data_IF_127529238088
#
_entry.id   IF_127529238088
#
_cell.length_a   1.000
_cell.length_b   1.000
_cell.length_c   1.000
_cell.angle_alpha   90.00
_cell.angle_beta   90.00
_cell.angle_gamma   90.00
#
_symmetry.space_group_name_H-M   'P 1'
#
loop_
_entity.id
_entity.type
_entity.pdbx_description
1 polymer ?
#
# COMPACT_ATOMS: atom_id res chain seq x y z
N UNK A 1 15.30 1.60 15.81
CA UNK A 1 14.52 2.63 15.46
C UNK A 1 13.32 1.55 16.19
N UNK A 2 12.24 1.90 17.24
CA UNK A 2 11.43 1.11 17.76
C UNK A 2 10.10 0.60 16.78
N UNK A 3 9.75 -0.69 16.27
CA UNK A 3 8.89 -1.09 15.24
C UNK A 3 7.89 -0.30 15.18
N UNK A 4 7.01 0.35 15.97
CA UNK A 4 6.20 0.84 15.77
C UNK A 4 6.43 2.06 15.01
N UNK A 5 7.27 2.63 15.34
CA UNK A 5 7.73 4.16 14.72
C UNK A 5 7.91 3.44 13.17
N UNK A 6 9.07 2.26 12.61
CA UNK A 6 8.99 1.98 11.59
C UNK A 6 8.14 1.74 10.86
N UNK A 7 6.65 0.82 11.01
CA UNK A 7 5.76 1.05 10.52
C UNK A 7 4.90 2.31 10.25
N UNK A 8 4.88 3.30 11.51
CA UNK A 8 4.67 4.47 11.14
C UNK A 8 5.19 5.12 10.44
N UNK A 9 6.04 5.18 10.12
CA UNK A 9 7.18 5.79 8.67
C UNK A 9 6.90 5.18 7.44
N UNK A 10 6.82 3.89 7.38
CA UNK A 10 6.32 3.09 6.12
C UNK A 10 5.25 3.28 5.96
N UNK A 11 3.74 3.48 6.74
CA UNK A 11 2.53 3.29 6.06
C UNK A 11 2.80 4.89 6.00
N UNK A 12 3.35 6.00 5.89
CA UNK A 12 3.16 7.15 5.64
C UNK A 12 3.56 7.61 4.63
N UNK A 13 4.53 7.25 3.99
CA UNK A 13 5.51 7.13 2.80
C UNK A 13 4.89 6.21 1.72
N UNK A 14 4.33 4.84 2.34
CA UNK A 14 3.70 3.74 1.28
C UNK A 14 2.30 4.54 1.11
N UNK A 15 1.69 5.28 1.94
CA UNK A 15 0.29 5.83 1.47
C UNK A 15 0.73 7.12 0.51
N UNK A 16 1.69 8.05 0.57
CA UNK A 16 1.65 9.14 0.06
C UNK A 16 2.50 8.95 -1.46
N UNK A 17 3.29 7.71 -1.48
CA UNK A 17 4.02 7.32 -2.71
C UNK A 17 2.52 6.54 -3.30
N UNK A 18 2.20 5.85 -2.71
CA UNK A 18 0.71 4.80 -3.56
C UNK A 18 -0.15 5.86 -3.92
N UNK A 19 -0.65 7.21 -3.77
CA UNK A 19 -1.88 7.98 -3.67
C UNK A 19 -0.93 8.89 -5.01
N UNK A 20 0.38 9.14 -5.35
CA UNK A 20 0.66 9.63 -6.48
C UNK A 20 0.87 8.51 -7.61
N UNK A 21 1.68 7.44 -7.89
CA UNK A 21 1.46 6.23 -8.18
C UNK A 21 -0.12 5.93 -8.74
N UNK A 22 -0.99 6.17 -8.17
CA UNK A 22 -2.41 6.16 -8.39
C UNK A 22 -2.90 7.28 -9.14
N UNK A 23 -2.72 8.17 -9.10
CA UNK A 23 -3.06 9.74 -9.22
C UNK A 23 -2.55 9.46 -11.01
N UNK A 24 -1.33 9.19 -10.99
CA UNK A 24 -0.94 9.28 -12.06
C UNK A 24 -1.07 7.94 -12.76
N UNK A 25 -1.15 6.83 -12.74
CA UNK A 25 -2.29 5.81 -13.23
C UNK A 25 -3.88 6.13 -13.69
N UNK A 26 -4.25 6.89 -12.83
CA UNK A 26 -5.75 7.21 -13.12
C UNK A 26 -5.50 8.52 -14.58
N UNK A 27 -4.69 9.01 -13.89
CA UNK A 27 -4.26 10.55 -15.44
C UNK A 27 -4.11 9.75 -16.25
N UNK A 28 -3.42 9.55 -16.52
CA UNK A 28 -2.89 8.54 -18.06
C UNK A 28 -2.62 7.31 -18.48
N UNK A 29 -3.34 6.04 -17.45
CA UNK A 29 -3.05 4.63 -17.98
C UNK A 29 -5.32 4.32 -17.50
N UNK A 30 -5.58 4.82 -16.98
CA UNK A 30 -6.76 3.75 -16.37
C UNK A 30 -8.11 4.26 -17.65
N UNK A 31 -8.71 3.43 -18.11
CA UNK A 31 -9.69 3.18 -18.92
C UNK A 31 -11.18 4.22 -18.61
N UNK A 32 -11.23 3.94 -17.30
CA UNK A 32 -12.33 4.85 -16.36
C UNK A 32 -12.16 6.05 -16.59
N UNK A 33 -11.17 6.68 -16.66
CA UNK A 33 -11.03 8.02 -16.80
C UNK A 33 -10.76 8.45 -18.05
N UNK A 34 -11.37 8.63 -19.32
CA UNK A 34 -11.44 8.94 -20.55
C UNK A 34 -11.15 10.42 -20.98
N UNK A 35 -11.25 11.41 -19.66
CA UNK A 35 -11.12 12.58 -20.22
C UNK A 35 -9.77 12.94 -19.15
N UNK A 36 -9.20 12.50 -19.35
CA UNK A 36 -7.78 12.41 -18.10
C UNK A 36 -7.49 13.18 -17.21
N UNK A 37 -9.20 13.82 -16.85
CA UNK A 37 -9.01 14.72 -15.51
C UNK A 37 -7.99 14.05 -14.37
N UNK A 38 -7.84 15.05 -13.86
CA UNK A 38 -6.84 14.89 -11.51
C UNK A 38 -8.00 14.77 -11.08
N UNK A 39 -8.25 13.23 -10.90
CA UNK A 39 -9.15 12.76 -9.52
C UNK A 39 -8.71 12.40 -8.34
N UNK A 40 -9.01 12.86 -7.56
CA UNK A 40 -8.59 11.71 -6.07
C UNK A 40 -8.36 10.44 -6.21
N UNK A 41 -7.42 9.45 -6.05
CA UNK A 41 -7.69 8.58 -5.69
C UNK A 41 -8.15 7.71 -4.64
N UNK A 42 -8.07 8.42 -3.43
CA UNK A 42 -8.23 8.41 -2.12
C UNK A 42 -9.75 8.55 -1.79
N UNK A 43 -10.56 8.06 -0.68
CA UNK A 43 -11.46 8.67 0.16
C UNK A 43 -11.89 9.83 0.96
N UNK A 44 -10.35 9.89 1.76
CA UNK A 44 -9.86 11.02 2.37
C UNK A 44 -9.59 12.22 1.36
N UNK A 45 -9.56 13.50 1.78
CA UNK A 45 -9.05 14.88 1.29
C UNK A 45 -7.99 14.82 1.58
N UNK A 46 -6.82 14.28 0.76
CA UNK A 46 -5.60 14.26 1.17
C UNK A 46 -4.28 13.54 0.53
N UNK A 47 -3.17 13.52 0.19
CA UNK A 47 -2.22 12.86 -0.20
C UNK A 47 -2.01 11.71 0.05
N UNK A 48 -2.95 10.96 0.05
CA UNK A 48 -2.66 9.36 1.13
C UNK A 48 -3.74 8.15 0.13
N UNK A 49 -3.01 6.61 -0.08
CA UNK A 49 -4.52 5.84 0.06
C UNK A 49 -3.82 4.93 1.11
N UNK A 50 -4.76 4.48 2.35
CA UNK A 50 -3.88 3.41 3.21
C UNK A 50 -3.43 2.13 2.80
N UNK A 51 -3.99 1.84 1.76
CA UNK A 51 -4.10 0.33 1.05
C UNK A 51 -2.39 0.75 1.26
N UNK A 52 -2.14 1.27 0.50
CA UNK A 52 -0.45 1.07 0.16
C UNK A 52 0.84 1.20 1.08
N UNK A 53 -0.14 2.60 2.12
CA UNK A 53 0.43 2.02 3.34
C UNK A 53 0.70 1.17 3.91
N UNK A 54 -0.65 0.04 4.46
CA UNK A 54 -0.66 -0.74 4.47
C UNK A 54 0.69 -2.07 3.78
N UNK A 55 0.20 -2.10 2.54
CA UNK A 55 1.45 -3.14 1.84
C UNK A 55 2.55 -3.15 2.33
N UNK A 56 3.14 -1.80 1.80
CA UNK A 56 4.57 -1.84 2.06
C UNK A 56 4.81 -1.88 3.82
N UNK A 57 4.19 -2.03 5.02
CA UNK A 57 4.43 -2.53 6.00
C UNK A 57 4.30 -3.81 6.04
N UNK A 58 3.46 -4.40 5.07
CA UNK A 58 3.24 -6.05 5.18
C UNK A 58 4.53 -6.43 4.62
N UNK A 59 4.97 -5.76 3.10
CA UNK A 59 6.12 -6.44 2.11
C UNK A 59 7.25 -5.97 3.36
N UNK A 60 7.33 -5.24 4.05
CA UNK A 60 8.89 -4.68 5.30
C UNK A 60 8.40 -5.91 6.19
N UNK A 61 7.79 -6.71 6.29
CA UNK A 61 7.91 -7.25 7.74
C UNK A 61 7.89 -8.59 7.04
N UNK A 62 7.41 -8.89 6.27
CA UNK A 62 7.54 -10.50 5.65
C UNK A 62 9.27 -10.78 4.84
N UNK A 63 9.65 -9.65 4.52
CA UNK A 63 10.99 -9.20 3.67
C UNK A 63 12.31 -9.61 5.00
N UNK A 64 11.79 -8.82 6.36
CA UNK A 64 12.65 -8.92 7.13
C UNK A 64 12.33 -10.38 7.71
N UNK A 65 11.45 -10.99 8.22
CA UNK A 65 10.94 -12.12 8.90
C UNK A 65 12.33 -12.93 7.45
N UNK A 66 12.12 -13.03 6.20
CA UNK A 66 12.92 -13.53 5.21
C UNK A 66 14.38 -13.46 5.62
N UNK A 67 14.96 -12.33 5.52
CA UNK A 67 16.17 -12.34 5.99
C UNK A 67 16.77 -12.77 7.60
N UNK A 68 15.78 -12.18 8.88
CA UNK A 68 16.37 -13.30 9.49
C UNK A 68 16.04 -15.06 9.38
N UNK A 69 15.63 -15.30 9.06
CA UNK A 69 15.00 -17.02 8.99
C UNK A 69 16.90 -17.27 7.76
N UNK A 70 17.36 -16.43 7.47
CA UNK A 70 18.50 -16.56 6.15
C UNK A 70 17.88 -17.62 5.16
N UNK A 71 16.42 -16.79 4.40
CA UNK A 71 16.29 -17.14 2.72
C UNK A 71 17.17 -17.39 1.72
N UNK A 72 17.85 -17.90 1.82
CA UNK A 72 18.93 -17.99 0.70
C UNK A 72 18.72 -18.88 -0.18
N UNK A 73 18.06 -20.02 -0.33
CA UNK A 73 17.71 -20.68 -1.33
C UNK A 73 17.01 -20.28 -2.44
N UNK A 74 17.10 -20.67 -3.63
CA UNK A 74 15.72 -20.35 -5.09
C UNK A 74 14.26 -20.48 -4.41
N UNK A 75 14.10 -22.03 -3.54
CA UNK A 75 12.76 -22.49 -3.38
C UNK A 75 11.93 -21.11 -2.24
N UNK A 76 13.11 -21.02 -1.08
CA UNK A 76 12.56 -20.52 0.30
C UNK A 76 12.20 -18.63 -0.51
N UNK A 77 13.36 -18.49 -1.46
CA UNK A 77 12.69 -17.02 -2.20
C UNK A 77 11.89 -17.15 -2.95
N UNK A 78 11.27 -18.11 -3.58
CA UNK A 78 10.01 -18.07 -4.48
C UNK A 78 8.80 -18.51 -3.46
N UNK A 79 8.84 -19.41 -2.14
CA UNK A 79 7.77 -19.20 -1.35
C UNK A 79 7.46 -17.79 -1.01
N UNK A 80 8.86 -16.66 -0.08
CA UNK A 80 8.80 -15.75 0.36
C UNK A 80 8.06 -14.79 -0.78
N UNK A 81 8.63 -14.74 -2.17
CA UNK A 81 7.49 -14.05 -3.06
C UNK A 81 6.10 -14.82 -3.31
N UNK A 82 5.60 -15.48 -3.43
CA UNK A 82 3.95 -16.12 -3.16
C UNK A 82 3.91 -15.65 -2.11
N UNK A 83 4.00 -15.40 -0.59
CA UNK A 83 3.19 -15.04 0.41
C UNK A 83 3.35 -13.56 0.47
N UNK A 84 4.18 -12.81 -0.48
CA UNK A 84 4.17 -11.30 -0.19
C UNK A 84 3.08 -10.92 -1.35
N UNK A 85 2.98 -11.78 -2.57
CA UNK A 85 1.93 -11.46 -3.45
C UNK A 85 0.10 -11.80 -2.84
N UNK A 86 0.13 -13.08 -2.49
CA UNK A 86 -0.88 -13.08 -1.49
C UNK A 86 -1.13 -12.34 -0.29
N UNK A 87 -0.30 -12.19 0.31
CA UNK A 87 -0.79 -11.26 1.30
C UNK A 87 -1.00 -9.69 0.80
N UNK A 88 -0.81 -9.27 0.00
CA UNK A 88 -1.26 -8.02 -1.00
C UNK A 88 -2.19 -8.34 -1.60
N UNK A 89 -2.83 -9.50 -2.17
CA UNK A 89 -4.00 -9.79 -2.73
C UNK A 89 -4.85 -9.97 -1.22
N UNK A 90 -5.08 -10.14 -0.68
CA UNK A 90 -5.39 -10.31 0.62
C UNK A 90 -6.08 -8.75 0.99
N UNK A 91 -4.74 -8.34 1.87
CA UNK A 91 -5.13 -7.06 1.58
C UNK A 91 -6.12 -6.10 0.98
N UNK A 92 -5.61 -6.61 -0.09
CA UNK A 92 -6.48 -5.54 -1.25
C UNK A 92 -7.81 -5.74 -1.40
N UNK A 93 -8.36 -7.20 -0.97
CA UNK A 93 -9.18 -7.78 -0.87
C UNK A 93 -9.95 -7.43 0.75
N UNK A 94 -9.46 -7.41 1.71
CA UNK A 94 -9.91 -6.56 3.02
C UNK A 94 -10.28 -5.09 2.97
N UNK A 95 -9.36 -4.64 1.77
CA UNK A 95 -9.72 -3.06 1.71
C UNK A 95 -10.93 -2.53 0.92
N UNK A 96 -11.25 -3.76 0.17
CA UNK A 96 -12.66 -3.70 -1.19
C UNK A 96 -13.57 -3.98 0.29
N UNK A 97 -13.80 -5.27 0.65
CA UNK A 97 -14.95 -5.56 1.75
C UNK A 97 -14.92 -4.46 2.79
N UNK A 98 -14.45 -3.90 3.62
CA UNK A 98 -14.32 -2.69 4.37
C UNK A 98 -15.01 -1.19 4.12
N UNK A 99 -14.27 -1.02 2.97
CA UNK A 99 -14.91 0.14 1.90
C UNK A 99 -16.23 -0.15 1.75
N UNK A 100 -16.60 -1.41 1.04
CA UNK A 100 -18.11 -1.64 0.83
C UNK A 100 -19.00 -1.86 2.11
N UNK A 101 -18.52 -2.39 2.66
CA UNK A 101 -19.89 -2.71 4.40
C UNK A 101 -19.98 -1.50 5.02
N UNK A 102 -18.75 -0.93 5.57
CA UNK A 102 -18.47 0.03 6.56
C UNK A 102 -18.42 1.69 5.87
N UNK A 103 -18.11 1.81 5.10
CA UNK A 103 -18.31 2.82 4.02
C UNK A 103 -19.17 2.99 2.83
N UNK A 104 -19.32 2.25 2.47
CA UNK A 104 -20.67 1.71 1.36
C UNK A 104 -20.18 2.39 0.39
N UNK A 105 -18.69 2.55 0.00
CA UNK A 105 -18.07 3.03 -1.55
C UNK A 105 -17.53 1.90 -2.07
N UNK A 106 -17.49 1.94 -3.36
CA UNK A 106 -16.94 0.96 -4.28
C UNK A 106 -15.59 2.07 -4.69
N UNK A 107 -14.31 1.80 -3.87
CA UNK A 107 -12.99 2.37 -4.49
C UNK A 107 -12.78 1.89 -5.88
N UNK A 108 -12.88 0.75 -5.70
CA UNK A 108 -12.46 0.08 -7.45
C UNK A 108 -13.07 -0.65 -8.09
N UNK A 109 -13.38 -1.67 -9.29
CA UNK A 109 -14.38 -2.69 -9.91
C UNK A 109 -13.55 -3.14 -11.07
N UNK A 110 -13.40 -4.30 -10.66
CA UNK A 110 -12.55 -5.84 -11.04
C UNK A 110 -13.79 -6.59 -11.79
N UNK A 111 -15.12 -6.41 -11.95
CA UNK A 111 -16.29 -7.53 -12.26
C UNK A 111 -16.26 -7.89 -13.91
N UNK A 112 -15.27 -6.66 -14.77
CA UNK A 112 -15.47 -6.90 -16.09
C UNK A 112 -13.93 -7.57 -16.62
N UNK A 113 -13.12 -8.38 -14.94
CA UNK A 113 -11.51 -9.20 -15.03
C UNK A 113 -12.06 -10.15 -15.38
N UNK A 114 -11.18 -11.32 -15.43
CA UNK A 114 -11.36 -12.71 -15.78
C UNK A 114 -11.05 -12.85 -14.43
N UNK A 115 -11.76 -13.93 -13.76
CA UNK A 115 -11.37 -14.65 -12.58
C UNK A 115 -11.69 -13.83 -11.37
N UNK A 116 -12.27 -12.48 -11.72
CA UNK A 116 -12.38 -11.78 -10.28
C UNK A 116 -13.21 -12.34 -9.44
N UNK A 117 -13.20 -12.24 -7.85
CA UNK A 117 -13.97 -12.24 -6.70
C UNK A 117 -14.05 -11.46 -6.51
N UNK A 118 -15.86 -10.91 -6.57
CA UNK A 118 -16.77 -9.95 -6.31
C UNK A 118 -16.25 -8.76 -6.79
N UNK A 119 -15.92 -9.17 -7.53
CA UNK A 119 -14.71 -6.92 -8.25
C UNK A 119 -14.19 -6.88 -7.64
N UNK A 120 -13.24 -7.26 -6.64
CA UNK A 120 -12.72 -6.81 -5.55
C UNK A 120 -11.70 -7.03 -5.55
N UNK A 121 -10.83 -8.24 -6.05
CA UNK A 121 -9.38 -8.92 -6.50
C UNK A 121 -9.80 -9.83 -7.73
N UNK A 122 -8.55 -9.63 -8.62
CA UNK A 122 -8.51 -10.84 -9.78
C UNK A 122 -6.78 -11.01 -9.96
N UNK A 123 -6.74 -11.80 -11.17
CA UNK A 123 -5.54 -12.49 -11.07
C UNK A 123 -4.38 -11.63 -11.91
N UNK A 124 -5.09 -10.58 -12.89
CA UNK A 124 -4.21 -9.67 -13.12
C UNK A 124 -3.80 -8.92 -12.56
N UNK A 125 -4.22 -8.27 -11.21
CA UNK A 125 -3.76 -7.60 -10.33
C UNK A 125 -3.10 -8.20 -9.57
N UNK A 126 -3.24 -9.40 -8.74
CA UNK A 126 -2.05 -10.09 -8.00
C UNK A 126 -0.75 -10.01 -8.50
N UNK A 127 -0.70 -10.43 -9.90
CA UNK A 127 0.61 -10.83 -10.88
C UNK A 127 1.20 -9.25 -10.30
N UNK A 128 0.18 -7.96 -10.47
CA UNK A 128 1.02 -7.04 -10.59
C UNK A 128 1.57 -6.61 -8.96
N UNK A 129 0.77 -7.04 -8.05
CA UNK A 129 1.47 -7.19 -6.41
C UNK A 129 2.66 -8.10 -6.44
N UNK A 130 2.36 -9.30 -7.23
CA UNK A 130 3.97 -9.44 -6.91
C UNK A 130 4.66 -9.30 -7.66
N UNK A 131 4.59 -8.43 -8.83
CA UNK A 131 6.19 -7.57 -9.25
C UNK A 131 6.32 -6.48 -8.58
N UNK A 132 5.26 -6.15 -7.78
CA UNK A 132 5.56 -4.65 -7.03
C UNK A 132 6.45 -5.22 -5.85
N UNK A 133 5.65 -6.58 -5.22
CA UNK A 133 6.72 -7.52 -4.21
C UNK A 133 8.04 -7.65 -4.59
N UNK A 134 8.39 -7.94 -5.88
CA UNK A 134 9.62 -8.19 -6.37
C UNK A 134 10.49 -6.81 -6.31
N UNK A 135 9.98 -5.70 -6.96
CA UNK A 135 10.48 -4.49 -7.12
C UNK A 135 10.81 -4.00 -5.36
N UNK A 136 10.48 -3.92 -4.40
CA UNK A 136 10.41 -3.61 -2.81
C UNK A 136 11.10 -4.83 -2.79
N UNK A 137 11.39 -6.02 -2.76
CA UNK A 137 12.60 -6.73 -2.32
C UNK A 137 13.69 -6.31 -2.73
N UNK A 138 14.00 -6.43 -3.85
CA UNK A 138 15.62 -6.34 -4.64
C UNK A 138 15.73 -4.42 -4.57
N UNK A 139 14.79 -3.58 -4.81
CA UNK A 139 15.31 -2.59 -4.86
C UNK A 139 15.26 -1.37 -3.99
N UNK A 140 14.24 -1.41 -3.03
CA UNK A 140 13.83 -1.18 -2.03
C UNK A 140 14.10 -1.57 -0.31
N UNK A 141 13.62 -2.65 -0.05
CA UNK A 141 14.30 -3.13 0.84
C UNK A 141 15.75 -3.19 1.67
N UNK A 142 16.67 -3.40 0.46
CA UNK A 142 18.34 -2.77 0.71
C UNK A 142 18.48 -2.06 1.24
N UNK A 143 17.84 -0.84 1.17
CA UNK A 143 18.32 0.50 1.48
C UNK A 143 17.04 0.83 2.26
N UNK A 144 16.20 0.66 3.06
CA UNK A 144 15.17 1.06 3.93
C UNK A 144 15.98 0.98 5.18
N UNK A 145 16.31 0.16 5.48
CA UNK A 145 16.68 0.82 6.99
C UNK A 145 17.70 2.05 7.38
N UNK A 146 18.52 2.33 5.86
CA UNK A 146 19.48 3.13 6.37
C UNK A 146 18.54 4.50 5.71
N UNK A 147 17.57 4.54 5.17
CA UNK A 147 16.91 5.94 4.94
C UNK A 147 15.89 6.10 6.37
N UNK A 148 15.33 5.04 6.72
CA UNK A 148 14.38 5.10 7.91
C UNK A 148 15.27 5.96 9.23
N UNK A 149 16.82 5.40 9.61
CA UNK A 149 17.12 5.62 10.34
C UNK A 149 17.86 6.85 10.02
N UNK A 150 18.09 7.76 9.12
CA UNK A 150 18.09 8.61 8.32
C UNK A 150 16.87 9.97 8.64
N UNK A 151 15.38 9.20 8.63
CA UNK A 151 14.54 9.70 8.83
C UNK A 151 13.95 10.02 10.40
N UNK A 152 14.11 9.12 10.96
CA UNK A 152 14.10 8.74 12.67
C UNK A 152 14.81 10.23 13.31
N UNK A 153 16.15 10.41 12.66
CA UNK A 153 17.03 11.69 13.43
C UNK A 153 16.70 12.62 12.84
N UNK A 154 15.33 12.95 12.05
CA UNK A 154 15.21 14.15 11.09
C UNK A 154 14.01 14.71 12.32
N UNK A 155 14.10 15.93 13.27
CA UNK A 155 12.85 15.95 14.11
C UNK A 155 11.31 16.66 13.02
N UNK A 156 12.06 17.68 12.15
CA UNK A 156 11.01 18.28 11.19
C UNK A 156 10.16 16.99 10.40
N UNK A 157 11.00 16.03 9.91
CA UNK A 157 10.16 14.76 9.61
C UNK A 157 9.20 14.45 10.27
N UNK A 158 9.62 13.91 11.60
CA UNK A 158 9.05 13.65 12.92
C UNK A 158 7.85 14.03 13.13
N UNK A 159 7.87 15.57 13.12
CA UNK A 159 6.99 16.66 13.14
C UNK A 159 5.72 16.26 12.02
N UNK A 160 5.86 16.01 10.85
CA UNK A 160 5.42 16.02 9.36
C UNK A 160 4.48 14.76 9.68
N UNK A 161 5.53 13.87 10.07
CA UNK A 161 4.43 12.26 10.06
C UNK A 161 3.62 12.43 11.33
N UNK A 162 3.77 13.07 12.21
CA UNK A 162 2.95 13.50 13.04
C UNK A 162 1.42 13.97 12.97
N UNK A 163 1.49 15.15 12.10
CA UNK A 163 0.73 16.14 11.27
C UNK A 163 -0.26 14.84 10.32
N UNK A 164 0.36 14.39 9.45
CA UNK A 164 0.18 13.12 8.71
C UNK A 164 -0.98 12.42 9.66
N UNK A 165 -0.68 11.76 10.79
CA UNK A 165 -1.47 10.72 11.54
C UNK A 165 -2.92 11.57 11.93
N UNK A 166 -2.65 12.85 12.52
CA UNK A 166 -3.44 13.62 12.83
C UNK A 166 -4.47 13.83 11.81
N UNK A 167 -4.25 14.36 10.78
CA UNK A 167 -5.08 14.99 9.43
C UNK A 167 -5.76 13.39 9.31
N UNK A 168 -4.62 12.27 9.25
CA UNK A 168 -5.94 11.65 8.82
C UNK A 168 -6.34 10.58 9.78
N UNK A 169 -6.67 10.77 10.94
CA UNK A 169 -7.39 10.08 11.95
C UNK A 169 -9.02 11.32 11.88
N UNK A 170 -8.54 12.51 11.79
CA UNK A 170 -9.76 13.24 11.29
C UNK A 170 -10.26 12.75 10.13
N UNK A 171 -9.74 12.56 9.43
CA UNK A 171 -10.50 12.19 7.97
C UNK A 171 -11.26 10.89 8.06
N UNK A 172 -10.64 10.16 8.64
CA UNK A 172 -11.30 8.52 9.28
C UNK A 172 -12.59 9.07 10.09
N UNK A 173 -13.00 9.77 10.69
CA UNK A 173 -13.72 10.03 11.75
C UNK A 173 -14.82 10.50 11.39
N UNK A 174 -14.61 11.75 10.27
CA UNK A 174 -15.75 12.46 9.24
C UNK A 174 -16.34 11.62 8.16
N UNK A 175 -15.26 10.47 7.62
CA UNK A 175 -16.00 9.69 6.73
C UNK A 175 -17.27 8.87 7.20
N UNK A 176 -16.87 8.32 8.89
CA UNK A 176 -17.50 7.32 9.27
C UNK A 176 -18.78 8.16 9.39
N UNK A 177 -19.39 9.40 9.95
CA UNK A 177 -20.01 9.96 10.25
C UNK A 177 -20.89 10.90 9.03
N UNK A 178 -20.83 10.09 7.65
CA UNK A 178 -20.96 10.72 6.26
C UNK A 178 -21.94 9.24 5.95
#
# INVERSE_FOLDING_TARGET
MNMFLTLAYLFFIGSTLGWVAELLYRRFLSGANPERKWINPGFCVGPYVPLYGSGLCILYLLASIGEKNGVDTAGEKLLLFAGMALSMTAIEYIAGIVSLKFMHIRLWDYSKQWGNIQGLICPAFSVLWAAVSAVYYFCVHPYILDALDWLSRNLAFSFVIGFFFGVFTICLLYTSDA
#
